data_IF_745020146287
#
_entry.id   IF_745020146287
#
_cell.length_a   1.000
_cell.length_b   1.000
_cell.length_c   1.000
_cell.angle_alpha   90.00
_cell.angle_beta   90.00
_cell.angle_gamma   90.00
#
_symmetry.space_group_name_H-M   'P 1'
#
loop_
_entity.id
_entity.type
_entity.pdbx_description
1 polymer ?
#
# COMPACT_ATOMS: atom_id res chain seq x y z
N UNK A 1 -27.55 22.54 1.46
CA UNK A 1 -26.74 21.34 0.56
C UNK A 1 -26.15 20.42 1.35
N UNK A 2 -26.75 19.15 1.56
CA UNK A 2 -26.03 18.12 2.41
C UNK A 2 -25.01 17.60 1.21
N UNK A 3 -24.11 16.75 1.33
CA UNK A 3 -23.18 16.47 0.36
C UNK A 3 -23.54 14.87 0.62
N UNK A 4 -24.29 14.35 -0.32
CA UNK A 4 -24.58 13.10 -0.45
C UNK A 4 -22.76 12.29 0.08
N UNK A 5 -22.74 11.50 0.35
CA UNK A 5 -21.40 10.69 0.77
C UNK A 5 -21.18 10.11 -0.89
N UNK A 6 -20.62 10.60 -1.26
CA UNK A 6 -19.96 10.24 -2.66
C UNK A 6 -20.12 9.00 -3.98
N UNK A 7 -20.94 8.88 -4.41
CA UNK A 7 -21.01 7.37 -4.83
C UNK A 7 -19.57 6.67 -4.78
N UNK A 8 -19.74 5.39 -4.25
CA UNK A 8 -18.72 4.74 -4.35
C UNK A 8 -17.61 4.60 -5.37
N UNK A 9 -16.73 5.49 -5.42
CA UNK A 9 -15.63 5.95 -6.62
C UNK A 9 -14.99 4.52 -6.93
N UNK A 10 -14.89 4.10 -8.36
CA UNK A 10 -14.65 2.80 -8.95
C UNK A 10 -13.50 3.10 -9.60
N UNK A 11 -12.20 2.86 -9.47
CA UNK A 11 -11.20 2.65 -9.82
C UNK A 11 -10.52 1.91 -10.76
N UNK A 12 -10.48 2.28 -11.75
CA UNK A 12 -10.01 1.09 -13.60
C UNK A 12 -11.60 0.51 -13.81
N UNK A 13 -12.88 0.72 -13.47
CA UNK A 13 -13.93 0.08 -13.60
C UNK A 13 -13.71 -1.55 -12.79
N UNK A 14 -13.09 -1.37 -11.86
CA UNK A 14 -12.54 -2.81 -11.24
C UNK A 14 -12.98 -2.94 -9.37
N UNK A 15 -12.32 -1.86 -8.74
CA UNK A 15 -11.60 -1.96 -7.64
C UNK A 15 -12.75 -0.31 -7.13
N UNK A 16 -14.00 -0.61 -6.28
CA UNK A 16 -14.83 -0.12 -5.79
C UNK A 16 -14.19 0.65 -4.33
N UNK A 17 -13.99 1.99 -4.04
CA UNK A 17 -13.50 2.46 -2.81
C UNK A 17 -14.45 2.47 -1.79
N UNK A 18 -14.02 1.77 -0.10
CA UNK A 18 -15.27 2.19 0.31
C UNK A 18 -14.84 3.04 1.56
N UNK A 19 -13.34 2.93 1.77
CA UNK A 19 -13.08 3.87 2.99
C UNK A 19 -11.74 3.93 3.06
N UNK A 20 -11.11 5.58 3.58
CA UNK A 20 -9.85 5.87 3.66
C UNK A 20 -9.61 4.43 5.14
N UNK A 21 -8.26 4.42 4.82
CA UNK A 21 -7.49 3.84 5.92
C UNK A 21 -6.52 4.30 6.45
N UNK A 22 -5.87 5.29 5.28
CA UNK A 22 -4.71 6.11 6.19
C UNK A 22 -4.49 7.13 4.57
N UNK A 23 -3.91 8.40 5.32
CA UNK A 23 -3.03 9.11 4.50
C UNK A 23 -1.68 9.68 5.15
N UNK A 24 -0.58 9.96 3.58
CA UNK A 24 0.51 10.19 4.13
C UNK A 24 0.76 10.86 2.37
N UNK A 25 2.47 11.35 2.91
CA UNK A 25 2.48 12.09 1.52
C UNK A 25 2.81 11.91 0.04
N UNK A 26 2.59 10.82 0.01
CA UNK A 26 2.57 10.02 -1.49
C UNK A 26 1.27 9.52 -1.67
N UNK A 27 0.15 9.83 -0.32
CA UNK A 27 -1.37 10.01 -1.51
C UNK A 27 -2.43 9.15 -0.16
N UNK A 28 -3.10 8.33 -0.48
CA UNK A 28 -3.81 7.59 0.08
C UNK A 28 -3.75 6.32 0.37
N UNK A 29 -4.33 5.32 0.91
CA UNK A 29 -5.06 4.28 1.13
C UNK A 29 -6.01 3.91 1.58
N UNK A 30 -6.78 3.12 0.70
CA UNK A 30 -8.52 2.98 0.84
C UNK A 30 -8.66 1.49 0.98
N UNK A 31 -9.79 0.69 1.74
CA UNK A 31 -10.31 -0.44 1.87
C UNK A 31 -11.22 -0.11 0.45
N UNK A 32 -10.96 -1.02 -0.33
CA UNK A 32 -11.76 -1.28 -1.19
C UNK A 32 -12.24 -2.42 -1.54
N UNK A 33 -13.20 -2.91 -2.07
CA UNK A 33 -14.01 -3.91 -2.90
C UNK A 33 -13.25 -4.37 -4.35
N UNK A 34 -12.45 -5.59 -4.23
CA UNK A 34 -12.41 -6.07 -5.83
C UNK A 34 -13.75 -6.47 -6.08
N UNK A 35 -14.72 -6.10 -7.12
CA UNK A 35 -15.40 -6.33 -7.43
C UNK A 35 -15.50 -7.78 -8.49
N UNK A 36 -14.77 -7.73 -8.95
CA UNK A 36 -14.54 -9.49 -9.62
C UNK A 36 -14.25 -10.51 -9.14
N UNK A 37 -13.10 -10.55 -8.09
CA UNK A 37 -12.51 -11.43 -7.42
C UNK A 37 -13.75 -11.56 -6.16
N UNK A 38 -14.12 -10.09 -6.04
CA UNK A 38 -15.33 -10.46 -4.50
C UNK A 38 -14.34 -10.46 -3.30
N UNK A 39 -13.44 -10.13 -2.99
CA UNK A 39 -12.48 -9.22 -2.27
C UNK A 39 -12.53 -7.89 -1.86
N UNK A 40 -12.37 -8.15 0.01
CA UNK A 40 -11.40 -6.66 0.02
C UNK A 40 -10.26 -6.66 -0.09
N UNK A 41 -9.55 -5.40 -0.33
CA UNK A 41 -8.63 -5.09 -0.91
C UNK A 41 -7.90 -4.05 -0.17
N UNK A 42 -6.49 -3.55 -0.02
CA UNK A 42 -5.87 -2.08 -0.23
C UNK A 42 -5.89 -1.77 -1.41
N UNK A 43 -5.98 0.15 -1.88
CA UNK A 43 -5.48 0.13 -3.05
C UNK A 43 -4.92 1.83 -2.25
N UNK A 44 -3.31 1.93 -3.03
CA UNK A 44 -3.06 3.09 -2.41
C UNK A 44 -3.06 3.95 -4.11
N UNK A 45 -3.91 5.42 -3.44
CA UNK A 45 -3.84 5.88 -4.43
C UNK A 45 -2.37 6.50 -4.28
N UNK A 46 -1.40 6.72 -5.58
CA UNK A 46 -0.46 7.87 -5.34
C UNK A 46 -0.61 8.81 -6.08
N UNK A 47 0.06 9.77 -5.25
CA UNK A 47 -0.32 10.98 -5.70
C UNK A 47 1.19 11.72 -5.66
N UNK A 48 1.58 12.09 -6.72
CA UNK A 48 2.62 13.30 -6.76
C UNK A 48 2.77 14.48 -6.09
N UNK A 49 3.70 14.94 -5.13
CA UNK A 49 4.08 15.98 -4.46
C UNK A 49 3.66 17.50 -5.65
N UNK A 50 3.00 18.50 -5.07
CA UNK A 50 2.55 19.71 -5.53
C UNK A 50 3.69 20.50 -6.23
N UNK A 51 3.70 20.70 -6.97
CA UNK A 51 5.06 21.57 -8.20
C UNK A 51 6.10 20.77 -8.78
N UNK A 52 5.76 19.69 -8.85
CA UNK A 52 6.76 18.51 -9.28
C UNK A 52 6.98 18.79 -10.97
N UNK A 53 7.41 19.01 -11.75
CA UNK A 53 7.32 19.14 -13.68
C UNK A 53 6.91 17.88 -14.14
N UNK A 54 5.87 17.59 -14.87
CA UNK A 54 5.10 16.56 -15.74
C UNK A 54 5.89 15.59 -16.38
N UNK A 55 7.43 15.67 -16.63
CA UNK A 55 8.22 15.15 -17.04
C UNK A 55 8.78 14.24 -15.69
N UNK A 56 9.47 14.66 -14.89
CA UNK A 56 9.27 14.33 -13.34
C UNK A 56 8.26 13.19 -12.67
N UNK A 57 6.70 13.51 -12.42
CA UNK A 57 5.99 12.91 -12.49
C UNK A 57 5.91 11.92 -13.14
N UNK A 58 6.13 11.59 -14.26
CA UNK A 58 5.94 10.59 -15.44
C UNK A 58 7.20 9.63 -14.53
N UNK A 59 8.26 10.22 -14.78
CA UNK A 59 9.70 9.32 -14.11
C UNK A 59 9.08 8.63 -12.64
N UNK A 60 8.85 9.46 -11.52
CA UNK A 60 8.15 8.75 -10.50
C UNK A 60 7.20 7.81 -10.62
N UNK A 61 6.14 8.16 -11.24
CA UNK A 61 4.81 6.87 -11.55
C UNK A 61 5.79 5.52 -12.72
N UNK A 62 6.53 6.27 -13.75
CA UNK A 62 7.38 4.51 -14.03
C UNK A 62 8.18 3.83 -12.97
N UNK A 63 8.74 4.69 -12.13
CA UNK A 63 9.41 3.88 -11.04
C UNK A 63 8.25 3.36 -10.25
N UNK A 64 8.01 4.11 -9.84
CA UNK A 64 6.70 3.39 -8.78
C UNK A 64 6.25 1.63 -9.20
N UNK A 65 5.69 1.73 -10.30
CA UNK A 65 5.22 0.73 -10.70
C UNK A 65 6.11 -0.26 -10.69
N UNK A 66 7.24 -0.03 -11.64
CA UNK A 66 8.40 -1.19 -11.43
C UNK A 66 8.51 -1.28 -10.24
N UNK A 67 8.91 -0.91 -8.78
CA UNK A 67 8.93 -1.43 -7.75
C UNK A 67 7.87 -2.02 -7.33
N UNK A 68 6.11 -1.77 -7.17
CA UNK A 68 5.89 -2.26 -7.04
C UNK A 68 5.40 -3.75 -7.79
N UNK A 69 5.83 -3.97 -8.91
CA UNK A 69 5.32 -5.00 -10.18
C UNK A 69 6.85 -6.41 -9.20
N UNK A 70 7.80 -5.25 -9.09
CA UNK A 70 8.84 -6.44 -8.51
C UNK A 70 8.88 -6.97 -6.93
N UNK A 71 8.08 -5.68 -5.95
CA UNK A 71 7.48 -6.12 -5.16
C UNK A 71 6.13 -7.22 -5.00
N UNK A 72 5.26 -7.87 -5.91
CA UNK A 72 4.54 -8.58 -6.48
C UNK A 72 5.30 -9.63 -6.29
N UNK A 73 6.37 -10.22 -6.63
CA UNK A 73 7.38 -11.04 -6.76
C UNK A 73 7.58 -11.62 -5.42
N UNK A 74 7.85 -10.93 -4.35
CA UNK A 74 8.41 -11.23 -3.02
C UNK A 74 6.86 -12.23 -2.70
N UNK A 75 7.32 -13.66 -1.95
CA UNK A 75 6.04 -14.45 -1.34
C UNK A 75 7.17 -14.64 0.24
N UNK A 76 6.36 -13.99 1.24
CA UNK A 76 6.78 -14.23 2.46
C UNK A 76 5.71 -13.77 3.21
N UNK A 77 5.82 -14.41 4.14
CA UNK A 77 4.36 -14.13 4.91
C UNK A 77 4.37 -12.69 6.02
N UNK A 78 5.44 -11.89 5.84
CA UNK A 78 5.60 -10.54 6.93
C UNK A 78 5.75 -9.55 5.90
N UNK A 79 5.36 -10.19 4.47
CA UNK A 79 5.32 -8.98 3.00
C UNK A 79 4.54 -8.95 3.01
N UNK A 80 3.36 -7.43 2.72
CA UNK A 80 1.85 -7.16 2.31
C UNK A 80 2.65 -7.95 0.86
N UNK A 81 1.38 -8.82 0.29
CA UNK A 81 1.24 -9.10 -0.87
C UNK A 81 0.35 -8.03 -1.81
N UNK A 82 0.81 -7.73 -2.83
CA UNK A 82 0.84 -7.00 -3.87
C UNK A 82 -0.03 -7.59 -5.26
N UNK A 83 -1.56 -7.06 -5.50
CA UNK A 83 -2.11 -7.90 -6.28
C UNK A 83 -2.27 -7.64 -7.40
N UNK A 84 -2.03 -5.97 -7.77
CA UNK A 84 -2.48 -5.36 -9.18
C UNK A 84 -1.83 -4.11 -9.05
N UNK A 85 -1.09 -3.55 -10.44
CA UNK A 85 -0.83 -1.95 -10.17
C UNK A 85 -1.63 -1.66 -11.65
N UNK A 86 -2.83 -0.69 -11.38
CA UNK A 86 -3.68 -0.17 -12.13
C UNK A 86 -3.33 1.29 -12.66
N UNK A 87 -4.05 1.62 -13.74
CA UNK A 87 -3.66 3.35 -14.02
C UNK A 87 -5.10 3.73 -14.41
N UNK A 88 -5.64 5.10 -13.73
CA UNK A 88 -6.67 5.39 -13.25
C UNK A 88 -6.40 7.18 -13.39
N UNK A 89 -7.28 7.83 -14.12
CA UNK A 89 -6.94 9.39 -14.23
C UNK A 89 -5.24 9.84 -14.17
N UNK A 90 -4.47 8.73 -14.86
CA UNK A 90 -3.44 9.69 -15.51
C UNK A 90 -2.64 8.95 -13.75
N UNK A 91 -2.63 8.54 -13.16
CA UNK A 91 -1.62 7.98 -11.83
C UNK A 91 -1.85 6.35 -11.39
N UNK A 92 -0.71 6.05 -11.37
CA UNK A 92 -0.74 4.52 -10.68
C UNK A 92 -1.32 4.35 -9.16
N UNK A 93 -2.22 3.14 -9.46
CA UNK A 93 -2.95 2.68 -7.71
C UNK A 93 -2.41 1.50 -7.99
N UNK A 94 -1.89 1.20 -6.41
CA UNK A 94 -1.31 -0.16 -6.08
C UNK A 94 -2.13 -0.80 -5.31
N UNK A 95 -3.07 -2.03 -5.75
CA UNK A 95 -3.47 -3.36 -5.29
C UNK A 95 -2.95 -3.78 -4.40
N UNK A 96 -3.53 -4.22 -3.37
CA UNK A 96 -2.34 -4.81 -1.97
C UNK A 96 -3.41 -5.71 -1.22
N UNK A 97 -2.76 -7.05 -0.44
CA UNK A 97 -3.65 -7.65 0.43
C UNK A 97 -4.20 -6.46 1.82
N UNK A 98 -5.33 -6.77 2.10
CA UNK A 98 -5.87 -5.76 3.37
C UNK A 98 -4.90 -6.51 4.42
N UNK A 99 -4.13 -6.25 5.21
CA UNK A 99 -3.95 -6.99 6.25
C UNK A 99 -4.94 -6.13 7.43
N UNK A 100 -6.14 -7.03 8.27
CA UNK A 100 -6.35 -6.49 9.46
C UNK A 100 -5.60 -6.72 10.27
N UNK A 101 -5.55 -5.41 11.23
CA UNK A 101 -5.07 -5.26 12.42
C UNK A 101 -3.85 -3.64 12.74
N UNK A 102 -3.01 -3.75 13.72
CA UNK A 102 -2.97 -2.51 13.89
C UNK A 102 -1.61 -2.36 13.14
N UNK A 103 -1.20 -0.84 12.79
CA UNK A 103 0.29 -0.80 13.01
C UNK A 103 0.83 -1.10 14.03
N UNK A 104 2.47 -1.17 14.08
CA UNK A 104 3.36 -1.46 14.83
C UNK A 104 3.35 0.01 15.83
N UNK A 105 3.47 1.26 14.79
CA UNK A 105 3.18 2.33 15.14
C UNK A 105 2.07 2.40 16.83
N UNK A 106 0.76 2.56 16.09
CA UNK A 106 -0.36 2.01 16.84
C UNK A 106 0.28 1.30 18.21
N UNK A 107 0.49 0.30 18.01
CA UNK A 107 1.29 -0.30 19.45
C UNK A 107 1.59 -0.17 20.28
N UNK A 108 2.82 0.77 19.55
CA UNK A 108 3.85 1.40 20.73
C UNK A 108 3.38 2.99 21.05
N UNK A 109 2.27 3.51 20.30
CA UNK A 109 1.54 4.45 21.34
C UNK A 109 0.55 3.90 22.13
N UNK A 110 -0.26 2.78 22.02
CA UNK A 110 -0.92 2.88 22.86
C UNK A 110 0.01 1.86 24.19
N UNK A 111 0.68 0.65 24.08
CA UNK A 111 1.31 -0.01 25.06
C UNK A 111 2.91 0.45 25.45
N UNK A 112 3.13 1.86 25.05
CA UNK A 112 4.90 1.86 24.68
C UNK A 112 5.69 0.95 24.51
N UNK A 113 6.95 1.06 24.82
CA UNK A 113 8.06 0.28 24.25
C UNK A 113 7.64 -1.16 24.42
N UNK A 114 7.99 -1.95 23.35
CA UNK A 114 8.07 -3.42 23.72
C UNK A 114 8.72 -4.00 24.48
N UNK A 115 8.48 -5.31 25.42
CA UNK A 115 9.05 -6.33 26.27
C UNK A 115 10.41 -6.70 24.86
N UNK A 116 11.56 -6.65 25.32
CA UNK A 116 12.75 -7.38 24.85
C UNK A 116 12.37 -8.60 23.77
N UNK A 117 11.91 -9.34 24.32
CA UNK A 117 11.78 -10.62 23.45
C UNK A 117 10.58 -10.32 22.57
N UNK A 118 9.46 -9.76 22.68
CA UNK A 118 8.64 -9.00 21.88
C UNK A 118 9.33 -8.24 20.58
N UNK A 119 9.81 -7.64 21.02
CA UNK A 119 11.39 -6.78 19.92
C UNK A 119 11.55 -7.59 19.24
N UNK A 120 12.33 -8.34 19.77
CA UNK A 120 13.40 -9.52 19.20
C UNK A 120 12.63 -10.07 18.24
N UNK A 121 11.34 -10.98 18.53
CA UNK A 121 10.35 -11.47 17.39
C UNK A 121 10.00 -10.56 16.23
N UNK A 122 9.50 -9.80 16.58
CA UNK A 122 9.11 -8.51 15.20
C UNK A 122 10.56 -7.87 14.67
N UNK A 123 11.60 -8.01 15.19
CA UNK A 123 12.92 -7.81 14.25
C UNK A 123 13.33 -8.67 13.27
N UNK A 124 12.89 -10.24 14.07
CA UNK A 124 12.77 -11.57 13.15
C UNK A 124 12.56 -11.12 11.81
N UNK A 125 10.95 -10.72 12.11
CA UNK A 125 10.15 -11.14 11.21
C UNK A 125 10.48 -9.88 9.85
N UNK A 126 10.80 -9.02 10.20
CA UNK A 126 10.93 -7.77 9.31
C UNK A 126 12.59 -8.38 9.02
N UNK A 127 13.38 -8.80 9.21
CA UNK A 127 14.72 -9.80 8.61
C UNK A 127 14.81 -10.49 7.50
N UNK A 128 13.26 -11.43 8.10
CA UNK A 128 12.99 -12.31 7.18
C UNK A 128 12.07 -11.60 5.97
N UNK A 129 11.48 -10.75 5.98
CA UNK A 129 10.82 -10.12 4.88
C UNK A 129 12.33 -9.46 4.58
N UNK A 130 12.35 -9.04 5.06
CA UNK A 130 13.95 -7.92 3.96
C UNK A 130 14.80 -9.36 3.05
N UNK A 131 15.02 -10.10 3.61
CA UNK A 131 15.81 -11.14 2.86
C UNK A 131 15.01 -11.90 1.66
N UNK A 132 13.87 -12.01 2.16
CA UNK A 132 13.02 -12.31 0.89
C UNK A 132 12.81 -11.08 -0.60
N UNK A 133 12.90 -9.72 0.39
CA UNK A 133 12.72 -8.47 -0.74
C UNK A 133 14.29 -8.89 -1.42
N UNK A 134 15.13 -8.73 -0.74
CA UNK A 134 16.53 -8.86 -1.39
C UNK A 134 16.81 -9.99 -2.43
N UNK A 135 15.97 -11.45 -2.29
CA UNK A 135 16.51 -12.65 -2.93
C UNK A 135 15.70 -11.98 -4.48
N UNK A 136 14.72 -11.13 -4.42
CA UNK A 136 13.96 -10.97 -5.76
C UNK A 136 14.42 -9.07 -6.32
N UNK A 137 15.77 -8.91 -5.79
CA UNK A 137 16.28 -7.39 -6.45
C UNK A 137 16.03 -6.20 -5.51
N UNK A 138 14.34 -6.22 -4.62
CA UNK A 138 13.84 -5.48 -4.11
C UNK A 138 14.19 -4.56 -2.43
N UNK A 139 14.50 -3.43 -3.06
CA UNK A 139 15.24 -2.57 -1.79
C UNK A 139 14.55 -2.16 -0.54
N UNK A 140 14.51 -2.45 0.44
CA UNK A 140 13.52 -1.20 0.99
C UNK A 140 14.72 -0.62 1.73
N UNK A 141 13.54 0.95 1.62
CA UNK A 141 14.31 2.19 1.65
C UNK A 141 13.62 2.69 2.72
#
# INVERSE_FOLDING_TARGET
MTEEPDAERLVSGRYRLLSPLGSGGMGTVWRARDEVLRREVAVKEVRAPAGLPDDEVERMYARLEREAWAAARISHRSVVTVYDVVTDGGRPWIVMELVRGLSLSDVLEAEGALPPARAAAVGADVLAALRAAHEVGVLHR
#
